data_IF_214560704419
#
_entry.id   IF_214560704419
#
_cell.length_a   1.000
_cell.length_b   1.000
_cell.length_c   1.000
_cell.angle_alpha   90.00
_cell.angle_beta   90.00
_cell.angle_gamma   90.00
#
_symmetry.space_group_name_H-M   'P 1'
#
loop_
_entity.id
_entity.type
_entity.pdbx_description
1 polymer ?
#
# COMPACT_ATOMS: atom_id res chain seq x y z
N UNK A 1 8.83 6.25 -8.27
CA UNK A 1 8.92 4.89 -7.98
C UNK A 1 7.47 4.02 -8.58
N UNK A 2 7.35 3.03 -9.01
CA UNK A 2 6.48 2.72 -9.45
C UNK A 2 5.53 1.62 -8.73
N UNK A 3 4.23 1.24 -9.09
CA UNK A 3 3.37 0.52 -8.18
C UNK A 3 4.43 -0.91 -7.76
N UNK A 4 3.62 -1.38 -6.11
CA UNK A 4 4.37 -2.42 -5.75
C UNK A 4 3.64 -3.82 -5.99
N UNK A 5 2.09 -3.42 -6.75
CA UNK A 5 1.21 -4.55 -6.64
C UNK A 5 -0.26 -3.88 -7.50
N UNK A 6 -0.80 -4.32 -8.04
CA UNK A 6 -1.88 -4.51 -8.78
C UNK A 6 -2.91 -5.40 -8.01
N UNK A 7 -3.94 -5.06 -8.12
CA UNK A 7 -5.39 -5.76 -7.52
C UNK A 7 -6.41 -5.07 -8.06
N UNK A 8 -7.06 -5.74 -8.52
CA UNK A 8 -8.55 -5.66 -9.38
C UNK A 8 -8.51 -3.73 -10.03
N UNK A 9 -7.43 -3.48 -10.46
CA UNK A 9 -7.21 -2.35 -11.06
C UNK A 9 -6.61 -0.98 -9.82
N UNK A 10 -6.13 -1.67 -8.64
CA UNK A 10 -6.11 -0.94 -7.90
C UNK A 10 -4.76 -1.08 -7.57
N UNK A 11 -4.11 0.36 -7.75
CA UNK A 11 -2.40 0.64 -8.19
C UNK A 11 -1.76 0.51 -6.74
N UNK A 12 -0.56 0.04 -5.87
CA UNK A 12 -0.86 -0.12 -4.58
C UNK A 12 0.51 0.18 -4.90
N UNK A 13 1.45 1.74 -3.75
CA UNK A 13 2.62 2.27 -4.31
C UNK A 13 2.90 2.07 -2.30
N UNK A 14 4.59 2.06 -2.16
CA UNK A 14 5.23 2.76 -1.15
C UNK A 14 6.46 3.41 -1.46
N UNK A 15 6.12 4.54 -0.73
CA UNK A 15 7.16 5.89 -1.34
C UNK A 15 8.24 5.86 -0.43
N UNK A 16 10.08 5.70 -1.45
CA UNK A 16 10.55 6.23 -0.46
C UNK A 16 10.96 6.96 0.40
N UNK A 17 11.51 6.98 1.60
CA UNK A 17 11.77 8.06 2.84
C UNK A 17 10.45 8.73 3.21
N UNK A 18 8.85 7.91 3.35
CA UNK A 18 8.08 8.37 3.71
C UNK A 18 7.95 8.36 5.25
N UNK A 19 6.89 9.28 6.22
CA UNK A 19 6.45 9.42 7.31
C UNK A 19 6.10 8.19 7.75
N UNK A 20 6.12 8.04 9.35
CA UNK A 20 5.54 6.88 9.83
C UNK A 20 4.41 7.19 10.16
N UNK A 21 3.22 6.21 10.59
CA UNK A 21 3.30 4.87 10.76
C UNK A 21 3.29 4.44 9.26
N UNK A 22 3.87 2.73 9.40
CA UNK A 22 3.72 2.23 8.26
C UNK A 22 2.64 2.53 7.45
N UNK A 23 2.32 2.46 5.66
CA UNK A 23 0.99 3.02 5.21
C UNK A 23 1.67 2.55 3.45
N UNK A 24 0.43 2.37 2.92
CA UNK A 24 0.62 2.11 1.38
C UNK A 24 -0.50 3.34 0.98
N UNK A 25 -0.36 3.49 -0.28
CA UNK A 25 -0.85 4.31 -1.16
C UNK A 25 -1.72 3.57 -1.89
N UNK A 26 -3.00 3.59 -2.95
CA UNK A 26 -4.17 3.17 -3.13
C UNK A 26 -4.33 4.53 -4.11
N UNK A 27 -4.39 3.91 -5.72
CA UNK A 27 -4.59 4.57 -7.07
C UNK A 27 -5.82 4.06 -7.55
N UNK A 28 -6.59 4.45 -7.76
CA UNK A 28 -8.05 3.62 -9.08
C UNK A 28 -8.70 5.11 -9.48
N UNK A 29 -8.42 4.81 -10.68
CA UNK A 29 -9.30 6.18 -11.49
C UNK A 29 -8.85 7.38 -10.41
N UNK A 30 -10.15 8.12 -10.19
CA UNK A 30 -10.42 9.29 -9.48
C UNK A 30 -10.06 8.99 -7.94
N UNK A 31 -10.17 7.82 -7.57
CA UNK A 31 -9.86 7.35 -6.29
C UNK A 31 -8.48 7.23 -5.57
N UNK A 32 -8.37 7.99 -4.30
CA UNK A 32 -6.81 8.14 -4.51
C UNK A 32 -6.93 8.17 -2.10
N UNK A 33 -6.56 7.53 -2.07
CA UNK A 33 -6.12 7.18 -0.24
C UNK A 33 -4.91 6.47 0.49
N UNK A 34 -4.51 6.72 1.45
CA UNK A 34 -3.46 5.49 2.05
C UNK A 34 -4.25 5.22 3.21
N UNK A 35 -3.73 3.56 3.43
CA UNK A 35 -4.20 2.99 4.60
C UNK A 35 -3.04 2.75 5.60
N UNK A 36 -2.48 2.83 6.98
CA UNK A 36 -2.00 2.16 7.55
C UNK A 36 -1.72 0.85 7.66
N UNK A 37 -0.46 -0.03 7.51
CA UNK A 37 -0.53 -1.64 7.84
C UNK A 37 -1.02 -1.70 9.00
N UNK A 38 -0.87 -1.10 10.19
CA UNK A 38 -1.55 -1.49 11.34
C UNK A 38 -2.66 -1.23 11.60
N UNK A 39 -3.16 -0.24 12.39
CA UNK A 39 -3.95 -0.10 12.51
C UNK A 39 -5.58 0.27 11.73
N UNK A 40 -4.94 0.44 10.10
CA UNK A 40 -5.92 0.63 9.20
C UNK A 40 -6.98 1.72 8.92
N UNK A 41 -5.83 2.88 9.53
CA UNK A 41 -6.38 4.21 9.61
C UNK A 41 -6.35 4.63 8.39
N UNK A 42 -7.54 4.97 7.54
CA UNK A 42 -7.36 5.42 6.17
C UNK A 42 -7.54 7.08 5.98
N UNK A 43 -6.76 7.66 4.97
CA UNK A 43 -7.16 8.99 4.88
C UNK A 43 -7.04 9.05 3.57
N UNK A 44 -8.34 10.34 2.48
CA UNK A 44 -8.30 10.12 1.38
C UNK A 44 -9.58 9.79 0.86
N UNK A 45 -10.00 9.59 -0.56
CA UNK A 45 -10.88 9.25 -1.07
C UNK A 45 -10.91 7.78 -1.31
N UNK A 46 -11.92 6.91 -0.59
CA UNK A 46 -12.10 5.45 -0.60
C UNK A 46 -13.48 4.98 -0.70
N UNK A 47 -13.62 4.17 -1.98
CA UNK A 47 -14.84 3.21 -2.26
C UNK A 47 -14.87 2.21 -0.89
N UNK A 48 -15.95 1.83 -0.34
CA UNK A 48 -15.84 0.53 0.80
C UNK A 48 -15.72 -0.75 0.12
N UNK A 49 -16.08 -0.86 -0.75
CA UNK A 49 -15.65 -2.25 -1.09
C UNK A 49 -14.24 -2.26 -1.74
N UNK A 50 -13.51 -1.43 -2.12
CA UNK A 50 -12.09 -1.16 -1.93
C UNK A 50 -11.73 -1.08 -0.81
N UNK A 51 -11.96 -0.56 0.21
CA UNK A 51 -11.49 -0.88 1.55
C UNK A 51 -11.56 -2.03 1.87
N UNK A 52 -12.12 -2.72 1.75
CA UNK A 52 -12.49 -4.18 2.00
C UNK A 52 -11.27 -5.18 1.37
N UNK A 53 -11.69 -5.04 0.02
CA UNK A 53 -10.35 -5.49 -0.93
C UNK A 53 -8.75 -5.49 -0.04
N UNK A 54 -8.43 -4.04 0.00
CA UNK A 54 -7.00 -3.68 0.63
C UNK A 54 -7.17 -3.83 1.78
N UNK A 55 -7.82 -4.50 2.47
CA UNK A 55 -7.41 -4.57 4.15
C UNK A 55 -7.52 -6.54 4.29
N UNK A 56 -7.74 -6.81 2.75
CA UNK A 56 -7.91 -8.33 3.25
C UNK A 56 -6.38 -8.71 2.11
N UNK A 57 -6.01 -7.59 1.18
CA UNK A 57 -4.64 -8.06 0.91
C UNK A 57 -3.89 -7.56 1.93
N UNK A 58 -3.67 -6.52 2.79
CA UNK A 58 -2.54 -6.36 4.06
C UNK A 58 -2.92 -7.53 4.86
N UNK A 59 -3.80 -7.96 4.93
CA UNK A 59 -4.12 -9.05 6.29
C UNK A 59 -3.07 -10.20 5.74
N UNK A 60 -3.34 -10.52 4.26
CA UNK A 60 -2.59 -11.87 3.25
C UNK A 60 -0.88 -11.68 3.31
N UNK A 61 -0.62 -9.90 3.60
CA UNK A 61 0.66 -9.77 2.77
C UNK A 61 1.62 -8.59 3.29
N UNK A 62 0.55 -9.03 5.29
CA UNK A 62 1.64 -7.83 5.78
C UNK A 62 3.22 -7.76 6.33
N UNK A 63 3.44 -8.62 6.60
CA UNK A 63 4.82 -9.35 6.55
C UNK A 63 5.36 -8.73 5.45
N UNK A 64 5.44 -8.91 4.33
CA UNK A 64 5.85 -8.30 3.08
C UNK A 64 5.62 -7.00 2.36
N UNK A 65 4.78 -6.61 2.96
CA UNK A 65 4.42 -4.77 2.93
C UNK A 65 5.34 -4.36 3.93
N UNK A 66 5.37 -4.99 5.45
CA UNK A 66 6.52 -4.29 6.19
C UNK A 66 7.70 -4.11 5.79
N UNK A 67 8.70 -5.51 5.23
CA UNK A 67 9.49 -5.38 4.68
C UNK A 67 9.97 -4.74 3.67
N UNK A 68 8.60 -4.05 2.61
CA UNK A 68 9.61 -3.20 1.81
C UNK A 68 8.96 -1.77 2.26
N UNK A 69 7.92 -1.66 3.11
CA UNK A 69 8.59 -0.47 4.20
C UNK A 69 9.68 -0.24 4.31
N UNK A 70 10.36 -0.96 5.34
CA UNK A 70 11.32 -0.88 6.11
C UNK A 70 12.70 -0.56 4.57
N UNK A 71 12.49 -1.56 3.25
CA UNK A 71 13.14 -1.33 2.64
C UNK A 71 13.66 0.22 2.25
N UNK A 72 12.17 0.88 1.89
CA UNK A 72 11.77 2.37 1.26
C UNK A 72 12.57 3.11 2.39
N UNK A 73 12.47 2.83 3.78
CA UNK A 73 12.74 4.09 4.30
C UNK A 73 14.47 4.06 4.47
N UNK A 74 15.21 2.63 3.77
CA UNK A 74 16.43 2.82 4.01
C UNK A 74 16.56 3.19 2.35
N UNK A 75 16.08 3.99 1.50
CA UNK A 75 15.96 4.26 -0.07
C UNK A 75 16.25 2.92 -0.86
N UNK A 76 16.15 1.61 -0.64
CA UNK A 76 16.45 0.44 -0.95
C UNK A 76 15.65 0.09 -2.14
N UNK A 77 16.10 -0.49 -3.06
CA UNK A 77 14.90 -0.67 -4.69
C UNK A 77 13.88 -1.51 -4.16
N UNK A 78 12.59 -1.52 -4.52
CA UNK A 78 11.64 -2.59 -3.87
C UNK A 78 11.18 -3.40 -5.26
N UNK A 79 11.69 -4.63 -5.12
CA UNK A 79 10.87 -5.11 -6.00
C UNK A 79 9.64 -5.57 -6.11
N UNK A 80 8.99 -5.41 -7.00
CA UNK A 80 7.67 -5.60 -7.32
C UNK A 80 6.58 -7.29 -6.88
N UNK A 81 5.68 -7.17 -6.25
CA UNK A 81 5.31 -8.28 -5.96
C UNK A 81 4.84 -8.93 -7.03
N UNK A 82 4.85 -10.16 -7.89
CA UNK A 82 4.05 -10.75 -9.51
C UNK A 82 3.08 -11.44 -8.80
N UNK A 83 2.21 -10.91 -9.46
CA UNK A 83 0.54 -12.09 -9.33
C UNK A 83 0.02 -12.28 -10.93
#
# INVERSE_FOLDING_TARGET
MGSIFIINGLLIYIYAFDHNPPHIHVKHGGEEFTINIGDRFIEGRAKSKHIKLINEFIDSHETELLEFWNKAQRGERITKIVR
#
